data_IF_161836458149
#
_entry.id   IF_161836458149
#
_cell.length_a   1.000
_cell.length_b   1.000
_cell.length_c   1.000
_cell.angle_alpha   90.00
_cell.angle_beta   90.00
_cell.angle_gamma   90.00
#
_symmetry.space_group_name_H-M   'P 1'
#
loop_
_entity.id
_entity.type
_entity.pdbx_description
1 polymer ?
#
# COMPACT_ATOMS: atom_id res chain seq x y z
N UNK A 1 -24.29 5.01 -21.15
CA UNK A 1 -22.67 5.03 -21.69
C UNK A 1 -22.46 5.15 -20.29
N UNK A 2 -21.48 4.69 -19.30
CA UNK A 2 -20.73 5.30 -17.65
C UNK A 2 -19.90 6.35 -18.56
N UNK A 3 -19.90 7.37 -17.72
CA UNK A 3 -18.40 8.47 -18.05
C UNK A 3 -17.75 8.17 -17.61
N UNK A 4 -16.20 8.21 -18.17
CA UNK A 4 -14.84 7.62 -17.73
C UNK A 4 -14.42 7.78 -16.09
N UNK A 5 -14.70 8.96 -15.80
CA UNK A 5 -14.97 8.95 -13.97
C UNK A 5 -15.69 7.80 -13.60
N UNK A 6 -16.89 7.10 -13.74
CA UNK A 6 -17.62 6.12 -13.00
C UNK A 6 -16.92 5.06 -13.61
N UNK A 7 -16.76 4.73 -14.67
CA UNK A 7 -15.70 3.44 -15.22
C UNK A 7 -14.93 3.26 -14.28
N UNK A 8 -13.89 4.34 -13.91
CA UNK A 8 -12.85 4.23 -13.23
C UNK A 8 -12.87 4.18 -11.06
N UNK A 9 -14.13 4.63 -11.28
CA UNK A 9 -14.61 4.31 -9.69
C UNK A 9 -14.97 3.17 -9.68
N UNK A 10 -15.57 2.57 -10.96
CA UNK A 10 -16.17 1.13 -10.95
C UNK A 10 -15.01 0.22 -11.06
N UNK A 11 -14.11 0.31 -11.36
CA UNK A 11 -12.89 -0.45 -11.47
C UNK A 11 -12.06 -0.45 -10.37
N UNK A 12 -11.79 0.67 -9.77
CA UNK A 12 -11.37 0.87 -8.43
C UNK A 12 -12.05 0.07 -7.51
N UNK A 13 -13.17 0.08 -7.31
CA UNK A 13 -14.02 -0.39 -5.94
C UNK A 13 -14.17 -2.59 -6.72
N UNK A 14 -13.81 -2.59 -7.85
CA UNK A 14 -13.56 -3.96 -8.20
C UNK A 14 -12.25 -4.53 -7.53
N UNK A 15 -11.43 -3.79 -7.88
CA UNK A 15 -10.22 -4.03 -7.01
C UNK A 15 -9.95 -3.91 -5.90
N UNK A 16 -10.57 -3.26 -4.91
CA UNK A 16 -10.55 -3.23 -3.93
C UNK A 16 -11.32 -4.69 -2.91
N UNK A 17 -12.28 -4.64 -3.82
CA UNK A 17 -12.93 -5.94 -3.51
C UNK A 17 -12.51 -7.31 -3.47
N UNK A 18 -11.56 -7.30 -4.57
CA UNK A 18 -10.55 -8.40 -4.50
C UNK A 18 -9.61 -8.57 -4.07
N UNK A 19 -8.59 -7.55 -3.05
CA UNK A 19 -7.78 -7.31 -2.48
C UNK A 19 -8.57 -7.36 -0.95
N UNK A 20 -9.62 -6.77 -0.70
CA UNK A 20 -9.75 -7.14 0.67
C UNK A 20 -9.72 -8.55 0.88
N UNK A 21 -10.08 -9.58 0.89
CA UNK A 21 -9.66 -10.77 1.72
C UNK A 21 -8.30 -11.41 1.58
N UNK A 22 -6.97 -10.35 1.23
CA UNK A 22 -6.23 -11.08 1.21
C UNK A 22 -5.51 -10.67 2.69
N UNK A 23 -5.99 -9.41 3.62
CA UNK A 23 -5.73 -9.52 5.00
C UNK A 23 -6.19 -10.80 5.71
N UNK A 24 -7.48 -11.60 5.29
CA UNK A 24 -8.24 -12.30 6.07
C UNK A 24 -7.28 -13.89 5.51
N UNK A 25 -6.86 -14.32 4.36
CA UNK A 25 -6.02 -15.25 3.96
C UNK A 25 -4.48 -14.78 4.77
N UNK A 26 -3.61 -14.13 4.90
CA UNK A 26 -2.48 -13.99 5.50
C UNK A 26 -2.90 -14.25 7.02
N UNK A 27 -4.22 -14.25 7.41
CA UNK A 27 -4.21 -14.56 9.02
C UNK A 27 -4.41 -16.18 9.24
N UNK A 28 -5.28 -16.82 8.04
CA UNK A 28 -6.04 -17.67 8.23
C UNK A 28 -4.81 -19.07 7.90
N UNK A 29 -3.64 -18.51 7.17
CA UNK A 29 -2.73 -19.49 6.24
C UNK A 29 -1.81 -20.40 7.38
N UNK A 30 -1.75 -19.68 8.66
CA UNK A 30 -1.22 -21.05 9.71
C UNK A 30 -0.04 -20.50 9.43
N UNK A 31 0.89 -19.85 8.60
CA UNK A 31 2.41 -20.64 8.11
C UNK A 31 3.25 -19.55 8.57
N UNK A 32 4.72 -19.68 8.95
CA UNK A 32 5.61 -18.82 9.17
C UNK A 32 5.69 -17.70 8.15
N UNK A 33 5.76 -16.12 9.00
CA UNK A 33 5.84 -15.29 8.68
C UNK A 33 6.58 -15.12 7.23
N UNK A 34 7.86 -15.61 7.10
CA UNK A 34 8.69 -15.76 6.00
C UNK A 34 8.64 -16.17 5.05
N UNK A 35 8.02 -17.54 5.27
CA UNK A 35 7.72 -18.46 4.14
C UNK A 35 6.49 -17.74 3.90
N UNK A 36 5.61 -17.18 4.24
CA UNK A 36 4.17 -16.00 3.80
C UNK A 36 4.46 -15.01 3.05
N UNK A 37 5.69 -14.08 3.07
CA UNK A 37 6.47 -13.24 2.96
C UNK A 37 7.07 -13.71 0.99
N UNK A 38 7.35 -15.06 1.57
CA UNK A 38 8.29 -15.66 0.50
C UNK A 38 7.45 -16.02 -0.88
N UNK A 39 6.20 -16.69 -0.52
CA UNK A 39 4.98 -17.22 -1.39
C UNK A 39 4.49 -16.55 -1.99
N UNK A 40 4.47 -15.05 -1.56
CA UNK A 40 3.63 -13.62 -2.10
C UNK A 40 4.34 -12.67 -2.78
N UNK A 41 5.54 -13.32 -2.58
CA UNK A 41 6.58 -12.06 -3.61
C UNK A 41 6.76 -13.23 -4.73
N UNK A 42 7.06 -14.35 -4.86
CA UNK A 42 7.47 -15.21 -5.94
C UNK A 42 5.94 -16.03 -6.45
N UNK A 43 4.97 -15.51 -6.48
CA UNK A 43 4.22 -16.32 -6.91
C UNK A 43 3.34 -15.26 -8.10
N UNK A 44 3.46 -13.73 -7.69
CA UNK A 44 2.92 -12.61 -8.79
C UNK A 44 3.99 -12.24 -9.07
N UNK A 45 5.61 -12.71 -8.90
CA UNK A 45 7.05 -12.33 -9.67
C UNK A 45 6.48 -13.19 -10.87
N UNK A 46 6.12 -14.73 -10.95
CA UNK A 46 6.06 -15.74 -11.71
C UNK A 46 4.92 -15.60 -12.68
N UNK A 47 3.71 -14.97 -11.88
CA UNK A 47 2.87 -14.74 -12.92
C UNK A 47 3.13 -13.49 -14.08
N UNK A 48 3.47 -12.61 -13.36
CA UNK A 48 3.03 -11.30 -13.92
C UNK A 48 4.62 -11.53 -15.03
N UNK A 49 5.96 -12.44 -14.89
CA UNK A 49 6.96 -12.60 -15.41
C UNK A 49 6.32 -13.25 -16.67
N UNK A 50 5.72 -14.34 -16.75
CA UNK A 50 4.97 -14.88 -17.86
C UNK A 50 4.17 -14.65 -18.77
N UNK A 51 3.36 -13.50 -18.21
CA UNK A 51 2.84 -12.76 -18.77
C UNK A 51 3.11 -11.69 -19.26
N UNK A 52 3.94 -10.80 -19.08
CA UNK A 52 4.67 -9.98 -19.61
C UNK A 52 5.86 -10.25 -20.66
N UNK A 53 6.45 -11.61 -20.51
CA UNK A 53 7.29 -12.31 -21.35
C UNK A 53 6.12 -13.06 -22.98
N UNK A 54 4.90 -13.43 -22.49
CA UNK A 54 3.38 -13.75 -23.72
C UNK A 54 3.20 -12.26 -24.30
N UNK A 55 3.44 -11.14 -23.43
CA UNK A 55 2.67 -10.04 -24.17
C UNK A 55 4.20 -8.93 -25.13
N UNK A 56 5.29 -9.08 -24.53
CA UNK A 56 5.94 -7.89 -24.95
C UNK A 56 7.07 -8.88 -25.35
N UNK A 57 7.31 -10.76 -25.57
CA UNK A 57 8.63 -11.34 -25.92
C UNK A 57 10.05 -11.09 -25.93
N UNK A 58 10.75 -10.46 -26.30
CA UNK A 58 11.99 -10.20 -26.05
C UNK A 58 12.36 -8.60 -25.45
N UNK A 59 11.14 -7.95 -26.15
CA UNK A 59 11.38 -6.19 -25.63
C UNK A 59 11.03 -6.10 -24.53
N UNK A 60 10.74 -7.02 -23.60
CA UNK A 60 10.57 -7.21 -21.99
C UNK A 60 11.66 -6.31 -21.30
N UNK A 61 12.53 -7.54 -21.62
CA UNK A 61 14.13 -7.29 -21.19
C UNK A 61 14.64 -5.82 -22.02
N UNK A 62 14.64 -5.34 -22.65
CA UNK A 62 14.59 -4.23 -23.17
C UNK A 62 14.56 -2.94 -21.90
N UNK A 63 13.00 -3.02 -21.99
CA UNK A 63 12.61 -1.93 -21.45
C UNK A 63 12.79 -2.16 -19.90
N UNK A 64 12.83 -3.73 -19.34
CA UNK A 64 13.57 -3.49 -17.75
C UNK A 64 15.02 -2.67 -17.53
N UNK A 65 15.89 -2.99 -18.44
CA UNK A 65 16.88 -2.12 -18.68
C UNK A 65 16.93 -0.69 -18.42
N UNK A 66 16.04 -0.34 -19.49
CA UNK A 66 15.63 1.31 -19.63
C UNK A 66 15.03 1.91 -18.38
N UNK A 67 14.60 1.20 -17.17
CA UNK A 67 13.97 1.70 -16.01
C UNK A 67 15.03 2.31 -15.30
N UNK A 68 16.56 1.99 -15.45
CA UNK A 68 17.24 2.49 -14.60
C UNK A 68 17.40 2.36 -13.45
N UNK A 69 17.85 3.43 -12.99
CA UNK A 69 18.07 3.25 -11.15
C UNK A 69 16.66 3.97 -10.31
N UNK A 70 15.80 4.73 -11.28
CA UNK A 70 14.04 4.69 -10.67
C UNK A 70 13.51 3.29 -10.60
N UNK A 71 13.47 2.07 -11.45
CA UNK A 71 12.71 1.15 -11.67
C UNK A 71 13.49 0.25 -10.01
N UNK A 72 14.81 0.49 -9.54
CA UNK A 72 15.53 -0.31 -8.59
C UNK A 72 14.85 0.69 -7.33
N UNK A 73 14.94 1.43 -7.06
CA UNK A 73 13.91 2.18 -5.84
C UNK A 73 12.51 2.29 -5.98
N UNK A 74 12.00 1.79 -7.09
CA UNK A 74 10.56 1.26 -6.37
C UNK A 74 10.46 -0.20 -6.21
N UNK A 75 11.61 -0.91 -7.07
CA UNK A 75 11.89 -2.32 -6.42
C UNK A 75 11.83 -2.48 -4.68
N UNK A 76 12.78 -1.85 -4.45
CA UNK A 76 13.43 -1.64 -3.14
C UNK A 76 12.49 -1.52 -2.11
N UNK A 77 11.63 -0.23 -2.60
CA UNK A 77 10.87 0.42 -1.52
C UNK A 77 9.11 0.11 -1.39
N UNK A 78 8.87 -1.29 -2.91
CA UNK A 78 7.69 -1.94 -3.27
C UNK A 78 8.16 -3.28 -1.99
N UNK A 79 9.04 -4.16 -2.30
CA UNK A 79 9.58 -4.85 -1.05
C UNK A 79 9.32 -4.65 0.05
N UNK A 80 10.13 -3.45 0.80
CA UNK A 80 10.01 -3.40 1.96
C UNK A 80 8.70 -3.38 2.42
N UNK A 81 7.71 -2.16 1.52
CA UNK A 81 6.11 -2.11 1.75
C UNK A 81 5.47 -3.75 1.81
N UNK A 82 5.82 -4.42 0.98
CA UNK A 82 5.05 -5.77 1.03
C UNK A 82 5.54 -6.73 2.27
N UNK A 83 6.66 -6.69 2.97
CA UNK A 83 7.38 -7.10 4.32
C UNK A 83 6.80 -6.44 5.42
N UNK A 84 6.60 -5.53 5.44
CA UNK A 84 5.89 -4.40 6.92
C UNK A 84 4.67 -4.98 6.57
N UNK A 85 3.84 -4.99 5.48
CA UNK A 85 2.64 -5.29 5.70
C UNK A 85 2.07 -6.66 6.06
N UNK A 86 2.79 -7.68 5.38
CA UNK A 86 2.46 -9.01 6.64
C UNK A 86 3.14 -8.85 7.42
N UNK A 87 4.13 -8.87 8.01
CA UNK A 87 4.79 -8.49 9.21
C UNK A 87 3.63 -7.45 9.83
N UNK A 88 3.33 -6.36 9.72
CA UNK A 88 2.10 -5.51 10.40
C UNK A 88 1.19 -6.71 10.94
N UNK A 89 0.24 -7.27 9.91
CA UNK A 89 -0.91 -8.21 9.99
C UNK A 89 -0.91 -9.17 10.96
N UNK A 90 0.78 -9.57 11.09
CA UNK A 90 0.55 -10.96 11.77
C UNK A 90 1.10 -10.28 13.27
N UNK A 91 2.14 -9.30 13.64
CA UNK A 91 1.93 -8.52 14.90
C UNK A 91 1.05 -7.40 15.34
N UNK A 92 -0.24 -7.39 14.83
CA UNK A 92 -1.11 -6.50 15.35
C UNK A 92 -2.19 -6.80 15.05
N UNK A 93 -3.33 -5.94 15.25
CA UNK A 93 -4.88 -6.64 14.72
C UNK A 93 -5.04 -5.69 13.08
N UNK A 94 -5.28 -7.14 12.71
CA UNK A 94 -5.68 -6.52 10.88
C UNK A 94 -6.53 -5.08 10.96
N UNK A 95 -7.20 -5.04 11.25
CA UNK A 95 -8.03 -3.43 11.49
C UNK A 95 -7.04 -2.42 11.61
N UNK A 96 -5.84 -2.44 12.22
CA UNK A 96 -4.92 -1.43 12.86
C UNK A 96 -4.00 -1.30 11.36
N UNK A 97 -3.60 -2.32 11.13
CA UNK A 97 -3.05 -2.24 9.71
C UNK A 97 -3.40 -1.27 8.46
N UNK A 98 -4.99 -2.22 8.60
CA UNK A 98 -5.51 -1.69 7.24
C UNK A 98 -6.27 -0.07 7.75
N UNK A 99 -6.23 0.21 9.13
CA UNK A 99 -6.43 1.80 9.05
C UNK A 99 -5.50 2.82 8.85
N UNK A 100 -4.21 2.32 9.11
CA UNK A 100 -2.64 2.67 9.34
C UNK A 100 -2.80 2.91 7.66
N UNK A 101 -2.74 2.09 6.70
CA UNK A 101 -2.64 2.60 5.33
C UNK A 101 -3.85 3.27 4.65
N UNK A 102 -5.41 3.03 5.30
CA UNK A 102 -5.64 4.21 4.70
C UNK A 102 -5.69 5.68 4.92
N UNK A 103 -5.09 5.59 6.02
CA UNK A 103 -4.32 7.16 6.61
C UNK A 103 -3.36 7.60 5.20
N UNK A 104 -2.60 7.14 4.92
CA UNK A 104 -1.64 7.49 3.53
C UNK A 104 -2.36 8.39 2.63
N UNK A 105 -3.44 8.73 2.37
CA UNK A 105 -3.93 9.61 1.86
C UNK A 105 -3.43 11.18 2.58
N UNK A 106 -4.09 11.09 3.77
CA UNK A 106 -3.79 11.92 4.82
C UNK A 106 -2.94 12.59 4.99
N UNK A 107 -1.71 11.35 5.03
CA UNK A 107 -0.30 11.45 5.24
C UNK A 107 0.46 12.36 3.98
N UNK A 108 -0.10 11.90 3.10
CA UNK A 108 0.29 12.60 1.47
C UNK A 108 -0.14 13.79 1.33
N UNK A 109 -1.53 14.09 1.68
CA UNK A 109 -1.98 15.59 1.31
C UNK A 109 -1.18 17.00 2.79
N UNK A 110 -0.75 16.53 3.95
CA UNK A 110 0.35 16.86 4.47
C UNK A 110 1.70 17.37 3.87
N UNK A 111 1.86 15.87 3.85
CA UNK A 111 3.37 16.37 3.12
C UNK A 111 3.56 17.27 1.87
N UNK A 112 2.54 17.05 1.18
CA UNK A 112 2.20 17.73 0.07
C UNK A 112 2.08 19.53 0.35
N UNK A 113 1.28 20.08 1.29
CA UNK A 113 1.36 21.16 1.61
C UNK A 113 2.70 21.45 2.60
N UNK A 114 3.04 20.46 3.36
CA UNK A 114 4.72 21.23 3.42
C UNK A 114 5.73 20.92 2.58
N UNK A 115 5.94 20.73 1.83
CA UNK A 115 7.03 20.24 0.46
C UNK A 115 6.76 20.93 -0.69
N UNK A 116 5.82 20.53 -0.82
CA UNK A 116 5.01 21.22 -2.38
C UNK A 116 4.38 22.56 -2.10
N UNK A 117 4.37 23.02 -1.17
CA UNK A 117 3.36 24.00 -0.72
C UNK A 117 2.06 23.60 -1.33
N UNK A 118 1.48 23.09 -1.82
CA UNK A 118 0.37 22.89 -2.08
C UNK A 118 -0.76 22.49 -1.35
N UNK A 119 -1.55 23.36 -1.12
CA UNK A 119 -2.90 23.77 0.33
C UNK A 119 -3.68 23.13 -0.03
N UNK A 120 -4.02 21.95 0.59
CA UNK A 120 -5.57 21.79 0.67
C UNK A 120 -6.71 21.56 0.67
N UNK A 121 -7.88 22.16 -0.05
CA UNK A 121 -8.90 22.17 0.22
C UNK A 121 -9.85 22.35 1.66
N UNK A 122 -10.54 23.58 1.74
CA UNK A 122 -10.45 22.98 3.36
C UNK A 122 -11.47 21.97 3.64
N UNK A 123 -12.25 21.43 2.63
CA UNK A 123 -12.80 19.91 3.14
C UNK A 123 -12.13 19.20 3.24
N UNK A 124 -10.86 18.98 2.78
CA UNK A 124 -9.40 17.87 2.77
C UNK A 124 -8.74 18.38 4.52
N UNK A 125 -8.59 19.22 4.73
CA UNK A 125 -8.42 19.81 6.00
C UNK A 125 -9.27 19.07 6.96
N UNK A 126 -10.85 19.30 7.07
CA UNK A 126 -11.56 18.99 7.72
C UNK A 126 -11.69 17.08 7.65
N UNK A 127 -11.37 16.54 6.71
CA UNK A 127 -11.50 15.15 6.11
C UNK A 127 -10.07 14.81 7.13
N UNK A 128 -8.96 15.36 6.87
CA UNK A 128 -7.83 15.08 7.50
C UNK A 128 -8.16 15.06 9.21
N UNK A 129 -8.80 15.76 9.39
CA UNK A 129 -9.12 16.12 11.10
C UNK A 129 -9.80 14.97 11.91
N UNK A 130 -10.71 14.60 11.05
CA UNK A 130 -11.75 13.50 11.31
C UNK A 130 -11.18 11.83 11.51
N UNK A 131 -10.30 11.69 10.07
CA UNK A 131 -9.00 10.22 9.77
C UNK A 131 -8.00 10.67 10.60
N UNK A 132 -7.88 11.82 11.32
CA UNK A 132 -6.43 11.42 12.53
C UNK A 132 -7.49 11.20 14.11
N UNK A 133 -8.79 11.91 13.97
CA UNK A 133 -8.93 11.54 15.53
C UNK A 133 -9.66 9.99 15.57
N UNK A 134 -9.88 9.68 14.24
CA UNK A 134 -10.23 7.98 14.33
C UNK A 134 -9.44 7.32 14.42
N UNK A 135 -7.72 7.56 13.87
CA UNK A 135 -7.15 7.16 14.40
C UNK A 135 -6.30 7.00 15.78
N UNK A 136 -6.57 7.67 15.79
CA UNK A 136 -6.45 7.84 17.44
C UNK A 136 -6.87 7.30 18.31
N UNK A 137 -8.21 7.27 18.30
CA UNK A 137 -9.01 6.13 18.56
C UNK A 137 -8.82 4.68 18.84
N UNK A 138 -8.52 4.69 17.78
CA UNK A 138 -8.03 2.90 16.89
C UNK A 138 -6.37 2.64 17.88
N UNK A 139 -5.54 3.44 17.68
CA UNK A 139 -4.18 3.55 18.29
C UNK A 139 -4.23 3.13 19.91
N UNK A 140 -5.25 3.93 20.61
CA UNK A 140 -5.41 4.10 21.88
C UNK A 140 -5.77 2.42 22.35
N UNK A 141 -6.23 1.93 21.83
CA UNK A 141 -6.67 0.39 21.96
C UNK A 141 -5.81 -0.39 21.64
N UNK A 142 -4.85 -0.26 21.13
CA UNK A 142 -4.11 -0.69 20.45
C UNK A 142 -2.80 -0.53 21.31
N UNK A 143 -1.99 0.37 21.72
CA UNK A 143 -1.34 0.61 22.68
C UNK A 143 -1.77 -0.25 24.28
N UNK A 144 -2.90 -0.30 24.29
CA UNK A 144 -3.29 -1.29 25.56
C UNK A 144 -2.96 -3.09 25.60
N UNK A 145 -2.50 -3.08 24.12
CA UNK A 145 -2.81 -4.30 23.40
C UNK A 145 -1.42 -5.02 23.51
N UNK A 146 0.06 -4.07 23.78
CA UNK A 146 1.46 -3.91 23.62
C UNK A 146 1.55 -4.26 21.93
N UNK A 147 0.71 -4.11 21.04
CA UNK A 147 0.72 -4.41 19.89
C UNK A 147 1.80 -3.14 19.03
N UNK A 148 2.19 -1.92 19.59
CA UNK A 148 3.14 -1.18 19.31
C UNK A 148 3.92 -1.21 17.67
N UNK A 149 4.63 -2.40 17.99
CA UNK A 149 5.49 -2.93 16.89
C UNK A 149 5.36 -3.64 15.14
N UNK A 150 3.90 -3.89 15.23
CA UNK A 150 3.06 -3.87 14.69
C UNK A 150 2.50 -2.63 13.75
N UNK A 151 1.63 -1.92 14.35
CA UNK A 151 1.09 -0.87 14.63
C UNK A 151 2.32 0.39 13.66
N UNK A 152 3.56 0.29 14.38
CA UNK A 152 4.49 1.12 13.42
C UNK A 152 5.22 0.73 12.10
N UNK A 153 5.03 -1.01 12.00
CA UNK A 153 5.31 -1.57 10.35
C UNK A 153 4.15 -1.05 9.40
N UNK A 154 3.16 -0.64 10.03
CA UNK A 154 1.78 -0.49 9.45
C UNK A 154 2.08 1.02 8.61
N UNK A 155 2.13 1.75 10.16
CA UNK A 155 2.71 3.29 9.60
C UNK A 155 3.56 3.31 8.07
N UNK A 156 5.18 2.66 8.41
CA UNK A 156 5.86 2.39 7.65
C UNK A 156 5.50 1.64 5.37
N UNK A 157 4.55 0.84 6.25
CA UNK A 157 3.74 0.69 4.88
C UNK A 157 2.87 1.46 4.20
N UNK A 158 2.13 2.40 4.82
CA UNK A 158 1.51 3.81 4.83
C UNK A 158 2.79 4.73 4.04
N UNK A 159 3.14 5.03 4.73
CA UNK A 159 4.46 5.99 4.23
C UNK A 159 5.13 5.52 2.53
N UNK A 160 5.44 4.08 2.74
CA UNK A 160 6.41 3.81 1.38
C UNK A 160 5.13 3.72 0.18
N UNK A 161 4.33 3.83 0.95
CA UNK A 161 2.76 3.58 -0.24
C UNK A 161 3.25 4.70 -1.40
N UNK A 162 3.04 6.25 -0.46
CA UNK A 162 3.13 7.40 -0.87
C UNK A 162 4.52 7.68 -1.66
N UNK A 163 5.46 7.23 -1.42
CA UNK A 163 6.81 7.08 -2.23
C UNK A 163 6.43 6.47 -3.31
N UNK A 164 5.56 5.56 -3.73
CA UNK A 164 5.28 4.24 -5.00
C UNK A 164 4.04 5.58 -5.33
N UNK A 165 3.63 5.88 -4.86
CA UNK A 165 2.31 6.85 -5.75
C UNK A 165 2.97 8.19 -6.56
N UNK A 166 3.75 8.55 -5.91
CA UNK A 166 4.31 9.89 -5.82
C UNK A 166 4.54 10.26 -7.46
N UNK A 167 5.65 9.21 -7.77
CA UNK A 167 6.49 9.81 -9.07
C UNK A 167 4.89 9.56 -10.34
N UNK A 168 3.99 9.31 -10.20
CA UNK A 168 3.04 9.73 -10.88
C UNK A 168 2.39 10.79 -11.53
N UNK A 169 2.75 12.06 -10.47
CA UNK A 169 2.58 13.50 -10.58
C UNK A 169 3.87 14.55 -11.25
N UNK A 170 4.65 14.08 -12.14
CA UNK A 170 5.48 14.86 -13.08
C UNK A 170 5.46 14.50 -14.09
#
# INVERSE_FOLDING_TARGET
>A
TLNDQQKGSLLAFVAVMFITPDSLFIRLASVDTWSLVFYRGIIPFFTVLVGMLLIYKANFFKMLFTSGHHGIIYIITFSITNIAFVVSIQNTNVANTLVMIAMAPMLSAILGAIFLKEMPDSKTWIAIGVTFIAAIYIFYDSLQLGNIFGDLLGLICALSLIHISEPTRQ
#
